data_IF_414827376978
#
_entry.id   IF_414827376978
#
_cell.length_a   1.000
_cell.length_b   1.000
_cell.length_c   1.000
_cell.angle_alpha   90.00
_cell.angle_beta   90.00
_cell.angle_gamma   90.00
#
_symmetry.space_group_name_H-M   'P 1'
#
loop_
_entity.id
_entity.type
_entity.pdbx_description
1 polymer ?
#
# COMPACT_ATOMS: atom_id res chain seq x y z
N UNK A 1 -2.60 2.34 -23.13
CA UNK A 1 -1.47 2.97 -22.49
C UNK A 1 -2.07 3.63 -21.19
N UNK A 2 -2.34 5.29 -21.69
CA UNK A 2 -2.41 6.34 -20.87
C UNK A 2 -3.72 6.36 -20.41
N UNK A 3 -4.71 5.74 -21.07
CA UNK A 3 -5.93 5.79 -20.33
C UNK A 3 -6.06 4.54 -19.43
N UNK A 4 -5.14 3.66 -19.58
CA UNK A 4 -5.52 2.19 -18.32
C UNK A 4 -4.16 2.42 -17.50
N UNK A 5 -3.46 3.53 -17.52
CA UNK A 5 -3.09 3.97 -16.22
C UNK A 5 -3.30 5.22 -15.68
N UNK A 6 -4.20 5.87 -16.46
CA UNK A 6 -5.15 7.24 -15.74
C UNK A 6 -6.50 6.35 -14.61
N UNK A 7 -7.06 5.18 -15.34
CA UNK A 7 -7.67 4.69 -14.53
C UNK A 7 -7.28 3.90 -13.25
N UNK A 8 -6.37 3.44 -12.94
CA UNK A 8 -5.64 3.52 -12.01
C UNK A 8 -5.32 3.91 -10.91
N UNK A 9 -4.67 5.29 -11.71
CA UNK A 9 -4.22 6.19 -10.68
C UNK A 9 -5.44 6.98 -9.85
N UNK A 10 -6.38 7.23 -10.62
CA UNK A 10 -7.91 7.68 -10.31
C UNK A 10 -8.30 7.08 -9.13
N UNK A 11 -8.23 5.33 -9.11
CA UNK A 11 -8.14 4.67 -8.23
C UNK A 11 -7.67 4.76 -6.80
N UNK A 12 -6.18 4.98 -6.82
CA UNK A 12 -5.39 5.28 -6.27
C UNK A 12 -5.04 6.45 -5.62
N UNK A 13 -5.78 7.24 -5.59
CA UNK A 13 -5.17 8.98 -5.94
C UNK A 13 -6.90 9.44 -5.55
N UNK A 14 -6.72 9.96 -4.84
CA UNK A 14 -7.58 11.87 -5.25
C UNK A 14 -7.76 12.66 -6.31
N UNK A 15 -6.89 12.19 -7.68
CA UNK A 15 -6.64 12.55 -8.92
C UNK A 15 -7.33 12.36 -9.69
N UNK A 16 -8.03 13.28 -10.43
CA UNK A 16 -9.26 12.48 -11.39
C UNK A 16 -8.77 12.70 -12.62
N UNK A 17 -8.36 11.22 -13.26
CA UNK A 17 -7.78 11.62 -14.45
C UNK A 17 -8.47 10.65 -15.30
N UNK A 18 -9.11 9.59 -15.06
CA UNK A 18 -10.56 8.72 -15.94
C UNK A 18 -11.69 8.47 -14.95
N UNK A 19 -12.81 8.08 -16.18
CA UNK A 19 -13.93 7.87 -15.23
C UNK A 19 -14.31 6.42 -15.56
N UNK A 20 -13.48 6.10 -15.07
CA UNK A 20 -13.37 4.08 -15.26
C UNK A 20 -14.51 3.91 -14.35
N UNK A 21 -15.22 2.49 -14.31
CA UNK A 21 -15.83 1.88 -13.96
C UNK A 21 -14.65 0.88 -12.42
N UNK A 22 -15.15 0.42 -12.22
CA UNK A 22 -14.09 -0.73 -10.59
C UNK A 22 -13.86 -1.71 -11.74
N UNK A 23 -14.75 -2.62 -12.65
CA UNK A 23 -14.35 -3.85 -13.13
C UNK A 23 -13.39 -3.47 -14.05
N UNK A 24 -13.38 -2.08 -15.12
CA UNK A 24 -12.26 -1.69 -15.85
C UNK A 24 -11.14 -1.15 -14.88
N UNK A 25 -10.98 -0.64 -14.14
CA UNK A 25 -9.91 -0.50 -13.09
C UNK A 25 -9.24 -2.17 -12.63
N UNK A 26 -10.35 -2.60 -12.43
CA UNK A 26 -9.29 -4.34 -12.06
C UNK A 26 -8.85 -4.90 -12.93
N UNK A 27 -9.01 -4.85 -14.42
CA UNK A 27 -8.34 -5.42 -15.39
C UNK A 27 -6.68 -5.12 -15.86
N UNK A 28 -6.46 -3.66 -15.04
CA UNK A 28 -5.70 -2.86 -15.05
C UNK A 28 -4.50 -3.02 -13.62
N UNK A 29 -5.08 -3.98 -12.79
CA UNK A 29 -4.67 -3.88 -11.45
C UNK A 29 -2.94 -4.15 -11.09
N UNK A 30 -2.13 -4.90 -12.52
CA UNK A 30 -0.71 -5.29 -12.57
C UNK A 30 -0.12 -3.86 -12.66
N UNK A 31 -0.94 -2.60 -12.88
CA UNK A 31 -0.12 -1.16 -13.45
C UNK A 31 -0.30 -0.81 -11.78
N UNK A 32 -0.93 -0.97 -10.32
CA UNK A 32 -0.40 -0.40 -9.05
C UNK A 32 0.87 -0.11 -9.13
N UNK A 33 1.87 -0.90 -9.66
CA UNK A 33 3.39 -0.20 -9.51
C UNK A 33 3.87 1.30 -10.29
N UNK A 34 3.28 1.54 -11.24
CA UNK A 34 3.47 1.83 -12.29
C UNK A 34 2.89 3.58 -11.03
N UNK A 35 2.07 3.54 -10.62
CA UNK A 35 1.36 4.22 -9.60
C UNK A 35 1.95 4.67 -8.49
N UNK A 36 2.62 3.38 -7.96
CA UNK A 36 4.13 3.64 -6.87
C UNK A 36 5.28 4.33 -7.08
N UNK A 37 5.00 4.51 -8.85
CA UNK A 37 6.46 4.95 -9.20
C UNK A 37 5.75 6.78 -8.85
N UNK A 38 4.90 7.00 -9.87
CA UNK A 38 4.51 8.63 -9.54
C UNK A 38 4.16 8.96 -8.40
N UNK A 39 3.58 8.44 -7.07
CA UNK A 39 3.31 8.80 -5.81
C UNK A 39 4.65 9.12 -5.90
N UNK A 40 5.19 8.13 -5.37
CA UNK A 40 6.93 7.98 -4.58
C UNK A 40 7.85 9.07 -5.79
N UNK A 41 7.84 9.51 -6.65
CA UNK A 41 8.41 10.79 -7.75
C UNK A 41 7.80 11.90 -6.86
N UNK A 42 6.43 12.29 -6.77
CA UNK A 42 6.02 13.09 -6.48
C UNK A 42 6.30 13.57 -4.96
N UNK A 43 5.64 12.69 -4.62
CA UNK A 43 6.10 12.50 -2.42
C UNK A 43 7.48 12.98 -1.98
N UNK A 44 7.92 12.04 -3.13
CA UNK A 44 9.64 11.50 -2.40
C UNK A 44 10.26 12.91 -3.02
N UNK A 45 9.99 13.21 -4.05
CA UNK A 45 10.34 14.64 -4.70
C UNK A 45 10.29 15.86 -3.98
N UNK A 46 8.81 16.05 -3.34
CA UNK A 46 8.75 17.13 -2.53
C UNK A 46 9.54 17.36 -1.10
N UNK A 47 9.63 15.57 -0.31
CA UNK A 47 10.29 15.87 0.59
C UNK A 47 11.65 15.90 0.30
N UNK A 48 12.42 15.59 -0.91
CA UNK A 48 13.52 15.97 -1.07
C UNK A 48 13.95 17.52 -0.99
N UNK A 49 13.03 18.43 -1.75
CA UNK A 49 12.82 19.52 -1.81
C UNK A 49 12.86 20.17 -0.35
N UNK A 50 11.86 19.99 0.03
CA UNK A 50 11.74 20.44 1.54
C UNK A 50 13.03 20.19 2.70
N UNK A 51 13.31 19.27 2.32
CA UNK A 51 15.01 18.61 3.09
C UNK A 51 15.96 19.51 2.92
N UNK A 52 15.98 20.44 1.70
CA UNK A 52 16.80 21.72 2.25
C UNK A 52 16.83 22.89 3.37
N UNK A 53 15.23 23.01 3.91
CA UNK A 53 14.59 24.18 4.14
C UNK A 53 14.09 23.75 5.44
N UNK A 54 13.67 22.40 5.39
CA UNK A 54 13.35 22.45 6.78
C UNK A 54 13.85 20.97 7.69
N UNK A 55 13.58 21.33 9.15
CA UNK A 55 14.22 19.74 10.04
C UNK A 55 13.40 18.30 9.31
N UNK A 56 14.09 17.47 9.73
CA UNK A 56 13.99 16.07 9.28
C UNK A 56 12.64 15.88 9.74
N UNK A 57 12.44 16.30 11.48
CA UNK A 57 10.83 15.81 11.95
C UNK A 57 9.38 16.49 10.67
N UNK A 58 10.07 17.74 10.65
CA UNK A 58 8.90 19.00 9.46
C UNK A 58 8.65 18.12 8.37
N UNK A 59 9.59 17.64 7.32
CA UNK A 59 9.78 17.10 6.45
C UNK A 59 9.22 16.05 6.14
N UNK A 60 8.95 14.68 7.34
CA UNK A 60 8.84 13.62 7.44
C UNK A 60 6.95 13.82 7.79
N UNK A 61 6.87 14.79 8.70
CA UNK A 61 5.51 14.86 9.25
C UNK A 61 4.62 15.23 7.38
N UNK A 62 5.28 16.32 7.03
CA UNK A 62 4.63 16.93 5.55
C UNK A 62 4.30 16.17 4.45
N UNK A 63 5.54 15.02 4.22
CA UNK A 63 5.83 13.63 3.91
C UNK A 63 4.19 12.92 3.43
N UNK A 64 4.25 12.57 5.21
CA UNK A 64 2.96 11.87 5.65
C UNK A 64 1.89 12.72 5.37
N UNK A 65 1.78 13.56 5.68
CA UNK A 65 0.19 14.55 5.27
C UNK A 65 0.13 14.31 3.41
N UNK A 66 1.12 14.70 2.71
CA UNK A 66 1.03 14.68 1.17
C UNK A 66 0.72 13.23 0.72
N UNK A 67 1.38 11.97 1.32
CA UNK A 67 0.93 10.68 0.73
C UNK A 67 -0.57 10.62 1.26
N UNK A 68 -0.76 10.75 2.69
CA UNK A 68 -2.37 10.55 3.23
C UNK A 68 -3.37 11.57 2.22
N UNK A 69 -3.09 12.47 1.81
CA UNK A 69 -3.81 13.65 0.95
C UNK A 69 -4.19 12.93 -0.32
N UNK A 70 -3.23 12.62 -1.00
CA UNK A 70 -3.19 11.91 -2.47
C UNK A 70 -3.56 11.02 -2.37
N UNK A 71 -3.57 10.27 -1.53
CA UNK A 71 -4.32 8.70 -1.50
C UNK A 71 -5.59 8.82 -1.00
N UNK A 72 -6.08 9.80 -0.48
CA UNK A 72 -7.64 9.82 -0.22
C UNK A 72 -7.50 9.24 1.59
N UNK A 73 -6.68 8.71 1.66
CA UNK A 73 -6.80 8.13 3.53
C UNK A 73 -7.19 6.66 3.29
N UNK A 74 -7.77 6.32 1.77
CA UNK A 74 -8.57 5.16 1.52
C UNK A 74 -7.74 3.61 2.11
N UNK A 75 -6.59 3.51 2.01
CA UNK A 75 -5.84 2.47 2.38
C UNK A 75 -5.78 2.73 3.92
N UNK A 76 -5.98 3.46 4.51
CA UNK A 76 -5.62 3.93 6.11
C UNK A 76 -6.67 3.62 6.55
N UNK A 77 -7.70 3.85 6.11
CA UNK A 77 -9.17 3.41 6.54
C UNK A 77 -8.93 1.75 6.44
N UNK A 78 -8.89 1.21 5.51
CA UNK A 78 -8.86 -0.37 5.34
C UNK A 78 -8.10 -1.06 6.37
N UNK A 79 -7.08 0.08 6.93
CA UNK A 79 -5.86 -0.36 8.35
C UNK A 79 -6.55 -0.53 9.33
N UNK A 80 -7.34 0.61 9.55
CA UNK A 80 -8.33 0.75 10.85
C UNK A 80 -9.08 -0.54 10.75
N UNK A 81 -9.92 -0.79 9.79
CA UNK A 81 -11.10 -1.88 9.62
C UNK A 81 -10.74 -3.09 9.52
N UNK A 82 -9.33 -3.43 8.93
CA UNK A 82 -8.54 -4.93 9.39
C UNK A 82 -8.11 -4.83 10.69
N UNK A 83 -7.76 -3.66 11.53
CA UNK A 83 -7.46 -4.11 12.88
C UNK A 83 -8.69 -4.11 13.91
N UNK A 84 -9.85 -3.67 13.09
CA UNK A 84 -11.45 -3.64 14.31
C UNK A 84 -11.76 -5.40 14.18
N UNK A 85 -11.67 -5.56 12.59
CA UNK A 85 -12.39 -6.80 12.48
C UNK A 85 -11.01 -8.13 13.32
N UNK A 86 -10.30 -8.04 13.60
CA UNK A 86 -9.31 -9.16 14.25
C UNK A 86 -9.29 -8.81 15.22
N UNK A 87 -9.96 -7.67 15.98
CA UNK A 87 -9.95 -7.99 17.78
C UNK A 87 -11.33 -8.17 18.04
N UNK A 88 -12.43 -8.37 16.56
CA UNK A 88 -13.91 -9.24 17.47
C UNK A 88 -13.77 -10.81 17.27
N UNK A 89 -14.15 -11.12 18.31
CA UNK A 89 -13.97 -12.36 19.05
C UNK A 89 -15.38 -13.13 18.04
N UNK A 90 -15.40 -14.24 17.79
CA UNK A 90 -16.21 -15.31 17.06
C UNK A 90 -16.35 -15.42 15.48
N UNK A 91 -17.48 -15.94 14.62
CA UNK A 91 -17.20 -16.28 13.20
C UNK A 91 -16.20 -15.20 12.23
N UNK A 92 -16.18 -15.89 10.83
CA UNK A 92 -15.56 -14.61 10.15
C UNK A 92 -16.57 -14.02 9.69
N UNK A 93 -17.97 -14.29 9.75
CA UNK A 93 -19.00 -13.38 9.01
C UNK A 93 -19.29 -12.16 10.28
N UNK A 94 -19.08 -12.31 11.53
CA UNK A 94 -18.95 -11.34 12.51
C UNK A 94 -17.98 -10.20 12.25
N UNK A 95 -16.44 -11.29 12.08
CA UNK A 95 -15.59 -10.47 11.48
C UNK A 95 -15.27 -9.33 10.57
N UNK A 96 -16.11 -10.11 9.16
CA UNK A 96 -16.38 -9.52 8.36
C UNK A 96 -17.43 -8.35 8.30
N UNK A 97 -18.23 -8.17 9.48
CA UNK A 97 -19.29 -6.99 9.46
C UNK A 97 -18.61 -5.98 10.61
N UNK A 98 -17.63 -6.43 11.14
CA UNK A 98 -17.12 -5.48 11.94
C UNK A 98 -16.10 -4.09 10.88
N UNK A 99 -15.47 -5.31 10.05
CA UNK A 99 -14.79 -4.12 8.87
C UNK A 99 -15.72 -3.44 8.00
N UNK A 100 -16.67 -3.54 8.09
CA UNK A 100 -18.09 -2.44 7.39
C UNK A 100 -18.38 -1.87 8.24
N UNK A 101 -18.52 -1.47 9.74
CA UNK A 101 -18.96 -0.79 10.20
C UNK A 101 -18.40 0.87 10.24
N UNK A 102 -19.45 1.69 9.62
CA UNK A 102 -18.52 3.03 9.39
C UNK A 102 -18.18 3.36 11.08
N UNK A 103 -18.00 3.04 11.93
CA UNK A 103 -17.79 3.17 13.23
C UNK A 103 -16.10 2.39 13.41
N UNK A 104 -14.95 3.41 13.79
CA UNK A 104 -13.98 2.83 13.48
C UNK A 104 -13.52 2.71 15.43
N UNK A 105 -13.43 1.41 15.52
CA UNK A 105 -12.93 0.83 17.15
C UNK A 105 -11.74 0.98 17.58
N UNK A 106 -11.51 0.51 19.20
CA UNK A 106 -10.53 1.33 19.43
C UNK A 106 -9.28 0.50 18.61
N UNK A 107 -9.04 -0.75 18.76
CA UNK A 107 -7.80 -1.31 17.85
C UNK A 107 -7.92 -0.33 16.24
N UNK A 108 -8.42 0.05 15.74
CA UNK A 108 -8.50 0.69 14.04
C UNK A 108 -7.81 1.96 14.64
N UNK A 109 -8.54 2.88 15.49
CA UNK A 109 -7.63 4.12 16.03
C UNK A 109 -6.31 3.47 16.51
N UNK A 110 -5.75 2.39 17.30
CA UNK A 110 -4.49 2.55 17.54
C UNK A 110 -3.26 1.83 16.51
N UNK A 111 -4.46 1.24 15.38
CA UNK A 111 -2.88 0.94 14.63
C UNK A 111 -2.76 2.15 13.73
N UNK A 112 -4.24 3.01 13.36
CA UNK A 112 -3.56 4.56 13.01
C UNK A 112 -2.34 4.87 13.25
N UNK A 113 -2.92 5.25 14.70
CA UNK A 113 -1.66 5.87 15.27
C UNK A 113 -0.43 5.67 15.40
N UNK A 114 -0.34 3.76 15.86
CA UNK A 114 1.13 3.59 15.58
C UNK A 114 1.22 3.45 14.19
N UNK A 115 1.05 3.41 13.52
CA UNK A 115 0.97 3.43 11.97
C UNK A 115 1.73 4.59 11.32
N UNK A 116 1.01 5.82 11.82
CA UNK A 116 1.57 7.09 11.31
C UNK A 116 2.93 7.79 11.94
N UNK A 117 2.60 7.50 13.85
CA UNK A 117 4.29 7.67 14.38
C UNK A 117 4.89 6.64 13.68
N UNK A 118 5.02 5.79 13.43
CA UNK A 118 5.99 4.77 12.61
C UNK A 118 6.41 5.81 11.49
N UNK A 119 5.68 6.08 10.49
CA UNK A 119 6.01 6.39 9.61
C UNK A 119 6.59 7.66 9.26
N UNK A 120 6.05 8.44 10.54
CA UNK A 120 6.75 10.25 10.71
C UNK A 120 8.34 10.04 11.17
N UNK A 121 8.43 8.92 12.48
CA UNK A 121 9.87 8.74 13.06
C UNK A 121 10.52 7.39 11.67
N UNK A 122 10.25 7.32 11.44
CA UNK A 122 11.01 6.36 10.42
C UNK A 122 11.59 7.16 9.37
N UNK A 123 10.70 7.87 8.54
CA UNK A 123 11.45 9.14 7.53
C UNK A 123 11.87 10.10 7.85
N UNK A 124 11.54 10.60 9.58
CA UNK A 124 12.71 11.78 9.68
C UNK A 124 14.08 10.89 10.11
N UNK A 125 14.60 9.81 9.68
CA UNK A 125 15.56 9.14 10.25
C UNK A 125 16.39 9.43 8.84
N UNK A 126 16.14 9.60 8.07
CA UNK A 126 16.64 10.21 6.32
C UNK A 126 16.55 11.73 5.54
N UNK A 127 17.24 11.89 4.96
CA UNK A 127 17.51 13.28 4.37
C UNK A 127 18.00 13.40 2.87
N UNK A 128 17.61 14.63 1.84
CA UNK A 128 18.17 14.74 1.15
C UNK A 128 17.76 13.15 -0.35
N UNK A 129 18.78 12.98 -0.99
CA UNK A 129 18.74 12.05 -1.96
C UNK A 129 18.17 10.24 -1.57
N UNK A 130 18.79 10.32 -0.03
CA UNK A 130 18.07 8.74 0.77
C UNK A 130 17.04 8.99 0.44
N UNK A 131 16.09 9.62 1.44
CA UNK A 131 15.00 10.37 1.97
C UNK A 131 13.78 10.11 0.29
N UNK A 132 14.44 10.34 -1.00
CA UNK A 132 13.83 10.54 -1.90
C UNK A 132 13.59 8.67 -2.70
N UNK A 133 14.82 7.96 -2.46
CA UNK A 133 15.14 6.75 -2.90
C UNK A 133 13.82 5.77 -1.90
N UNK A 134 13.86 5.98 -0.43
CA UNK A 134 13.37 5.13 0.63
C UNK A 134 11.56 5.45 0.26
N UNK A 135 11.06 6.71 0.14
CA UNK A 135 10.06 7.26 -0.56
C UNK A 135 9.21 6.38 -1.72
N UNK A 136 10.39 6.63 -2.47
CA UNK A 136 9.84 5.98 -3.97
C UNK A 136 9.94 4.15 -4.03
N UNK A 137 10.52 3.85 -3.52
CA UNK A 137 10.91 2.55 -3.50
C UNK A 137 10.24 2.06 -2.65
N UNK A 138 9.72 2.56 -1.36
CA UNK A 138 8.21 2.32 -0.57
C UNK A 138 6.81 2.08 -1.04
N UNK A 139 6.65 3.41 -1.88
CA UNK A 139 5.58 3.59 -2.85
C UNK A 139 5.53 2.13 -3.55
N UNK A 140 6.16 1.90 -4.18
CA UNK A 140 6.28 0.88 -5.74
C UNK A 140 5.87 -0.36 -4.81
N UNK A 141 6.79 -0.79 -3.71
CA UNK A 141 6.45 -2.34 -2.91
C UNK A 141 5.04 -2.22 -2.31
N UNK A 142 4.60 -1.02 -1.58
CA UNK A 142 3.20 -1.03 -1.09
C UNK A 142 2.68 -1.39 -2.42
N UNK A 143 2.44 -1.22 -3.58
CA UNK A 143 1.60 -0.96 -4.60
C UNK A 143 1.48 -2.35 -4.99
N UNK A 144 2.84 -2.87 -5.39
CA UNK A 144 3.13 -3.92 -5.92
C UNK A 144 2.49 -5.12 -4.99
N UNK A 145 2.62 -5.02 -3.31
CA UNK A 145 2.25 -6.03 -2.22
C UNK A 145 0.54 -5.97 -2.54
N UNK A 146 -0.31 -5.05 -2.93
CA UNK A 146 -1.30 -5.26 -3.41
C UNK A 146 -1.87 -6.10 -4.52
N UNK A 147 -0.33 -6.23 -5.65
CA UNK A 147 -1.02 -7.17 -6.97
C UNK A 147 -0.78 -8.65 -6.31
N UNK A 148 0.53 -8.25 -5.43
CA UNK A 148 0.94 -10.19 -5.00
C UNK A 148 -0.21 -10.76 -4.05
N UNK A 149 -0.85 -9.97 -3.02
CA UNK A 149 -2.11 -10.82 -2.16
C UNK A 149 -3.12 -11.07 -3.46
N UNK A 150 -3.40 -10.24 -4.18
CA UNK A 150 -4.33 -10.49 -5.04
C UNK A 150 -4.35 -11.57 -5.77
N UNK A 151 -3.19 -11.87 -6.57
CA UNK A 151 -2.87 -13.19 -7.37
C UNK A 151 -2.78 -14.33 -6.16
N UNK A 152 -2.31 -14.08 -4.94
CA UNK A 152 -2.06 -15.27 -3.98
C UNK A 152 -3.14 -15.71 -3.61
N UNK A 153 -3.81 -14.59 -3.15
CA UNK A 153 -5.52 -15.55 -2.20
C UNK A 153 -6.63 -15.48 -3.26
N UNK A 154 -7.58 -15.44 -2.32
CA UNK A 154 -9.09 -15.74 -2.93
C UNK A 154 -9.52 -14.45 -2.00
N UNK A 155 -10.84 -14.27 -3.05
CA UNK A 155 -12.28 -13.16 -2.14
C UNK A 155 -12.84 -13.72 -0.86
N UNK A 156 -12.80 -13.03 0.41
CA UNK A 156 -13.71 -13.34 1.51
C UNK A 156 -15.24 -13.17 0.97
N UNK A 157 -15.78 -12.73 0.06
CA UNK A 157 -16.78 -12.36 -0.52
C UNK A 157 -16.84 -12.06 -1.77
N UNK A 158 -18.12 -12.36 -2.12
CA UNK A 158 -18.75 -11.67 -3.85
C UNK A 158 -18.62 -10.35 -3.27
N UNK A 159 -18.42 -9.06 -4.29
CA UNK A 159 -18.18 -8.01 -4.45
C UNK A 159 -17.20 -7.45 -4.41
N UNK A 160 -16.94 -5.75 -4.66
CA UNK A 160 -16.45 -4.75 -5.69
C UNK A 160 -14.93 -5.09 -5.72
N UNK A 161 -14.11 -6.33 -4.49
CA UNK A 161 -12.68 -6.19 -4.67
C UNK A 161 -12.47 -8.08 -5.39
N UNK A 162 -13.99 -8.63 -5.74
CA UNK A 162 -13.75 -9.78 -6.05
C UNK A 162 -13.12 -9.58 -8.11
N UNK A 163 -13.75 -8.50 -9.06
CA UNK A 163 -12.88 -8.49 -9.92
C UNK A 163 -11.52 -8.25 -9.93
N UNK A 164 -10.88 -7.52 -9.03
CA UNK A 164 -9.47 -7.50 -8.88
C UNK A 164 -8.66 -8.49 -8.54
N UNK A 165 -9.59 -9.73 -7.28
CA UNK A 165 -8.53 -10.85 -7.10
C UNK A 165 -8.96 -11.64 -8.53
N UNK A 166 -10.12 -11.73 -9.03
CA UNK A 166 -10.31 -12.26 -10.35
C UNK A 166 -9.10 -12.40 -11.26
N UNK A 167 -9.09 -11.02 -11.77
CA UNK A 167 -7.85 -10.42 -12.97
C UNK A 167 -6.23 -10.77 -12.23
N UNK A 168 -6.37 -10.59 -11.28
CA UNK A 168 -5.10 -11.00 -10.91
C UNK A 168 -4.33 -12.93 -10.99
N UNK A 169 -5.46 -13.44 -11.37
CA UNK A 169 -5.28 -14.79 -11.49
C UNK A 169 -4.26 -15.04 -12.84
N UNK A 170 -3.99 -14.66 -13.44
CA UNK A 170 -3.87 -14.44 -14.59
C UNK A 170 -2.04 -13.77 -14.29
N UNK A 171 -0.84 -15.17 -14.31
CA UNK A 171 0.36 -14.88 -13.80
C UNK A 171 1.25 -14.08 -14.91
N UNK A 172 0.77 -13.64 -16.61
CA UNK A 172 1.31 -13.07 -17.01
C UNK A 172 1.50 -11.30 -16.33
N UNK A 173 0.24 -10.90 -15.99
CA UNK A 173 -0.04 -9.74 -15.26
C UNK A 173 0.83 -9.63 -13.87
N UNK A 174 1.22 -10.62 -13.43
CA UNK A 174 1.86 -10.85 -11.89
C UNK A 174 3.37 -10.47 -12.68
N UNK A 175 3.71 -11.38 -13.57
CA UNK A 175 5.04 -10.98 -14.04
C UNK A 175 5.25 -9.76 -14.55
N UNK A 176 4.46 -9.03 -15.21
CA UNK A 176 4.23 -7.70 -15.65
C UNK A 176 4.74 -6.91 -14.91
N UNK A 177 3.79 -6.55 -13.41
CA UNK A 177 3.67 -5.98 -12.20
C UNK A 177 5.72 -6.38 -11.88
N UNK A 178 5.89 -7.47 -11.13
CA UNK A 178 7.27 -7.77 -11.13
C UNK A 178 8.39 -6.77 -11.67
N UNK A 179 8.18 -6.82 -13.20
CA UNK A 179 9.21 -6.61 -13.91
C UNK A 179 8.63 -4.85 -13.66
N UNK A 180 7.64 -4.44 -13.81
CA UNK A 180 7.63 -3.04 -13.41
C UNK A 180 8.40 -2.68 -11.93
N UNK A 181 7.77 -3.51 -11.24
CA UNK A 181 8.24 -3.15 -9.97
C UNK A 181 10.05 -3.04 -9.52
N UNK A 182 10.32 -4.49 -10.39
CA UNK A 182 12.15 -4.63 -10.16
C UNK A 182 12.91 -3.60 -10.51
N UNK A 183 12.52 -3.40 -11.51
CA UNK A 183 13.55 -2.29 -11.84
C UNK A 183 13.73 -1.42 -11.44
N UNK A 184 12.99 -0.57 -10.95
CA UNK A 184 13.46 0.46 -10.48
C UNK A 184 13.99 0.09 -8.89
N UNK A 185 13.62 -0.94 -8.00
CA UNK A 185 13.92 -1.30 -6.77
C UNK A 185 15.34 -1.62 -7.03
N UNK A 186 16.24 -2.52 -7.87
CA UNK A 186 17.13 -3.37 -8.18
C UNK A 186 17.96 -1.83 -8.31
N UNK A 187 17.79 -0.86 -9.08
CA UNK A 187 18.62 0.21 -9.96
C UNK A 187 18.60 1.32 -8.35
N UNK A 188 17.69 1.87 -7.39
CA UNK A 188 17.85 2.72 -6.86
C UNK A 188 18.17 2.12 -5.59
N UNK A 189 17.67 0.92 -5.18
CA UNK A 189 17.73 0.24 -3.73
C UNK A 189 18.78 -0.49 -3.14
N UNK A 190 19.16 -0.94 -4.72
CA UNK A 190 20.59 -2.10 -4.37
C UNK A 190 20.55 -3.19 -3.84
N UNK A 191 21.36 -3.74 -2.66
CA UNK A 191 21.05 -4.64 -2.28
C UNK A 191 19.88 -4.00 -1.01
N UNK A 192 19.76 -3.27 -0.22
CA UNK A 192 18.78 -2.90 0.54
C UNK A 192 17.23 -3.00 -0.13
N UNK A 193 17.28 -2.24 -1.23
CA UNK A 193 16.36 -2.72 -2.11
C UNK A 193 16.08 -4.01 -2.03
N UNK A 194 16.45 -4.83 -2.84
CA UNK A 194 16.28 -6.05 -2.32
C UNK A 194 16.07 -6.65 -1.13
N UNK A 195 16.54 -6.64 -0.14
CA UNK A 195 16.07 -7.12 1.18
C UNK A 195 14.77 -6.25 1.60
N UNK A 196 14.55 -4.67 1.48
CA UNK A 196 12.92 -4.47 1.06
C UNK A 196 11.94 -5.37 0.43
N UNK A 197 12.41 -5.63 -0.76
CA UNK A 197 11.38 -6.75 -1.68
C UNK A 197 11.23 -8.05 -0.62
N UNK A 198 11.92 -8.94 -0.20
CA UNK A 198 11.87 -10.07 1.12
C UNK A 198 10.83 -9.30 1.71
N UNK A 199 11.21 -8.33 2.61
CA UNK A 199 10.31 -8.15 3.46
C UNK A 199 8.47 -8.05 3.35
N UNK A 200 8.71 -7.41 1.74
CA UNK A 200 7.42 -6.89 1.13
C UNK A 200 6.79 -8.38 0.69
N UNK A 201 7.45 -9.28 0.60
CA UNK A 201 7.02 -10.69 0.45
C UNK A 201 6.62 -11.20 2.17
N UNK A 202 7.26 -11.34 3.21
CA UNK A 202 7.10 -11.63 4.14
C UNK A 202 6.14 -10.55 4.71
N UNK A 203 5.53 -9.62 4.89
CA UNK A 203 4.21 -8.81 5.12
C UNK A 203 3.13 -9.49 4.21
N UNK A 204 3.31 -9.23 3.14
CA UNK A 204 1.72 -9.49 2.27
C UNK A 204 1.37 -10.90 2.74
N UNK A 205 2.56 -12.52 2.86
CA UNK A 205 2.48 -13.81 3.18
C UNK A 205 1.88 -13.58 4.44
N UNK A 206 2.21 -12.99 5.78
CA UNK A 206 2.11 -13.19 6.87
C UNK A 206 0.40 -12.60 7.08
N UNK A 207 0.25 -11.57 6.68
CA UNK A 207 -1.22 -10.54 6.15
C UNK A 207 -2.15 -12.30 5.31
N UNK A 208 -1.89 -12.48 4.27
CA UNK A 208 -2.68 -13.57 3.75
C UNK A 208 -3.08 -14.30 4.32
N UNK A 209 -2.45 -14.71 5.60
CA UNK A 209 -2.24 -15.84 5.89
C UNK A 209 -3.36 -15.53 7.37
N UNK A 210 -3.94 -14.12 7.99
CA UNK A 210 -4.34 -13.77 8.95
C UNK A 210 -5.31 -13.66 8.09
N UNK A 211 -5.66 -13.17 7.15
CA UNK A 211 -6.94 -12.46 6.42
C UNK A 211 -7.60 -14.03 6.01
N UNK A 212 -6.97 -15.21 5.68
CA UNK A 212 -7.56 -16.22 4.96
C UNK A 212 -8.15 -16.88 6.15
N UNK A 213 -7.16 -16.95 7.62
CA UNK A 213 -7.75 -17.86 8.82
C UNK A 213 -9.03 -16.84 9.68
N UNK A 214 -9.17 -15.74 9.57
CA UNK A 214 -9.88 -14.36 9.94
C UNK A 214 -10.89 -14.04 9.40
N UNK A 215 -10.96 -13.86 8.37
CA UNK A 215 -11.94 -13.48 7.51
C UNK A 215 -12.42 -13.95 6.47
N UNK A 216 -11.65 -15.71 5.91
CA UNK A 216 -11.52 -16.52 4.97
C UNK A 216 -11.52 -16.29 3.38
N UNK A 217 -10.61 -15.13 3.19
CA UNK A 217 -10.11 -14.49 2.29
C UNK A 217 -9.91 -12.93 2.58
N UNK A 218 -9.65 -12.35 1.04
CA UNK A 218 -9.05 -10.97 1.03
C UNK A 218 -10.57 -10.31 0.73
N UNK A 219 -10.26 -8.94 1.28
CA UNK A 219 -11.49 -7.66 1.03
C UNK A 219 -10.57 -6.66 0.91
N UNK A 220 -11.00 -5.47 0.27
CA UNK A 220 -10.29 -4.11 -0.03
C UNK A 220 -9.96 -4.00 1.27
N UNK A 221 -9.98 -4.09 2.35
CA UNK A 221 -9.47 -3.24 3.53
C UNK A 221 -8.11 -4.14 3.65
N UNK A 222 -7.95 -5.15 3.53
CA UNK A 222 -7.20 -6.37 3.51
C UNK A 222 -6.04 -5.45 2.47
N UNK A 223 -6.25 -5.35 1.14
CA UNK A 223 -5.85 -4.98 0.56
C UNK A 223 -4.70 -3.50 1.11
N UNK A 224 -5.81 -2.70 1.02
CA UNK A 224 -5.85 -1.12 2.25
C UNK A 224 -4.23 -1.35 3.00
N UNK A 225 -4.78 -2.49 4.19
CA UNK A 225 -4.07 -2.89 4.92
C UNK A 225 -2.35 -3.05 4.41
N UNK A 226 -2.37 -4.10 3.41
CA UNK A 226 -1.09 -4.35 2.98
C UNK A 226 -0.04 -3.62 2.41
N UNK A 227 -1.12 -2.80 1.63
CA UNK A 227 -0.43 -1.50 1.28
C UNK A 227 0.60 -0.50 2.38
N UNK A 228 -0.30 -0.49 3.44
CA UNK A 228 -0.09 0.28 4.20
C UNK A 228 1.07 -0.18 5.38
N UNK A 229 0.65 -1.22 5.91
CA UNK A 229 1.84 -2.20 6.49
C UNK A 229 3.28 -2.68 5.74
N UNK A 230 3.12 -2.68 4.40
CA UNK A 230 4.41 -3.13 3.40
C UNK A 230 4.87 -1.80 3.31
N UNK A 231 4.41 -0.68 3.03
CA UNK A 231 5.55 0.97 3.03
C UNK A 231 5.83 0.92 4.21
N UNK A 232 5.22 0.54 5.61
CA UNK A 232 6.18 1.12 6.88
C UNK A 232 7.00 0.12 7.01
N UNK A 233 6.83 -1.26 6.55
CA UNK A 233 8.07 -2.04 7.04
C UNK A 233 9.42 -2.10 6.19
N UNK A 234 9.04 -1.75 4.26
CA UNK A 234 9.98 -0.99 3.75
C UNK A 234 10.76 0.23 3.94
N UNK A 235 10.36 0.76 4.48
CA UNK A 235 10.50 1.97 5.10
C UNK A 235 11.47 1.72 6.06
N UNK A 236 11.30 1.03 7.19
CA UNK A 236 12.10 0.49 8.43
C UNK A 236 13.02 -0.35 8.02
N UNK A 237 13.20 -0.76 7.06
CA UNK A 237 14.12 -1.56 6.49
C UNK A 237 15.30 -0.91 5.63
N UNK A 238 14.72 0.35 5.26
CA UNK A 238 15.73 1.24 4.23
C UNK A 238 16.49 1.97 5.25
N UNK A 239 15.79 2.49 6.67
CA UNK A 239 16.17 3.13 7.14
C UNK A 239 17.41 2.51 8.27
N UNK A 240 18.02 0.98 8.28
CA UNK A 240 17.54 0.32 9.14
C UNK A 240 19.47 -0.25 8.68
N UNK A 241 19.62 -0.30 7.19
CA UNK A 241 20.54 -0.65 6.50
C UNK A 241 21.07 0.21 5.86
#
# INVERSE_FOLDING_TARGET
MFKEIGSVFSFLTILPSSNSTLDETAKYMYLFPVVGIIIGILVGGFGFGLSFLLDPILVSFLVVTSIAILTGIHHADGLADFADGLMVKGTKEKKLNAMKDLSTGSAGVVSLVLYLIGLVVTISLTTGFDLFKAILISEILAKFSMVLMASLGNSASVGSNSSFIQTMKDKRKLMLAFLIMIIPVALLGEATGLVMLAVTFVVTLVILGISTRSFGGITGDVLGSTNELTRLASLMVFVSL
#
